data_IF_763287006441
#
_entry.id   IF_763287006441
#
_cell.length_a   1.000
_cell.length_b   1.000
_cell.length_c   1.000
_cell.angle_alpha   90.00
_cell.angle_beta   90.00
_cell.angle_gamma   90.00
#
_symmetry.space_group_name_H-M   'P 1'
#
loop_
_entity.id
_entity.type
_entity.pdbx_description
1 polymer ?
#
# COMPACT_ATOMS: atom_id res chain seq x y z
N UNK A 1 15.24 68.20 15.99
CA UNK A 1 15.16 67.77 15.30
C UNK A 1 16.37 66.60 14.77
N UNK A 2 17.60 66.61 15.14
CA UNK A 2 18.70 65.83 14.15
C UNK A 2 18.11 64.22 15.34
N UNK A 3 18.02 64.33 16.70
CA UNK A 3 17.85 63.37 17.59
C UNK A 3 16.60 62.57 16.94
N UNK A 4 15.46 62.67 16.19
CA UNK A 4 14.41 62.05 15.93
C UNK A 4 14.71 61.45 14.95
N UNK A 5 15.40 62.13 13.84
CA UNK A 5 15.32 61.52 13.01
C UNK A 5 15.93 59.91 12.81
N UNK A 6 17.24 59.97 13.66
CA UNK A 6 18.34 59.08 13.97
C UNK A 6 17.33 58.28 14.72
N UNK A 7 16.31 58.41 15.69
CA UNK A 7 15.53 56.97 15.83
C UNK A 7 14.61 56.54 15.10
N UNK A 8 13.98 57.32 13.89
CA UNK A 8 12.92 57.21 12.89
C UNK A 8 14.44 56.07 11.99
N UNK A 9 15.32 56.65 11.75
CA UNK A 9 16.14 55.31 10.81
C UNK A 9 16.34 54.49 11.63
N UNK A 10 16.74 54.55 12.78
CA UNK A 10 17.44 52.79 13.52
C UNK A 10 15.67 51.73 13.93
N UNK A 11 14.09 52.69 13.65
CA UNK A 11 13.11 51.82 13.41
C UNK A 11 12.65 50.92 12.58
N UNK A 12 13.24 51.87 11.20
CA UNK A 12 12.71 51.28 9.80
C UNK A 12 14.10 50.47 9.89
N UNK A 13 15.50 50.22 9.99
CA UNK A 13 16.40 49.12 9.50
C UNK A 13 15.87 47.91 10.75
N UNK A 14 15.43 48.42 11.84
CA UNK A 14 15.13 47.57 12.46
C UNK A 14 14.11 46.39 12.18
N UNK A 15 13.38 47.35 11.56
CA UNK A 15 11.63 46.47 10.80
C UNK A 15 12.15 46.07 9.71
N UNK A 16 13.25 46.13 9.04
CA UNK A 16 14.24 45.84 7.77
C UNK A 16 14.39 44.24 7.81
N UNK A 17 14.91 44.05 9.32
CA UNK A 17 15.50 42.42 9.98
C UNK A 17 14.19 41.37 9.72
N UNK A 18 12.92 41.67 9.99
CA UNK A 18 11.77 40.98 9.85
C UNK A 18 11.44 40.59 8.27
N UNK A 19 11.77 40.91 7.07
CA UNK A 19 11.56 40.45 5.79
C UNK A 19 12.15 39.52 5.82
N UNK A 20 11.04 38.65 5.81
CA UNK A 20 11.39 36.71 5.53
C UNK A 20 12.52 36.30 4.56
N UNK A 21 13.57 36.22 5.07
CA UNK A 21 13.83 34.77 4.44
C UNK A 21 12.81 33.85 4.12
N UNK A 22 12.20 34.11 3.15
CA UNK A 22 11.76 33.44 2.32
C UNK A 22 12.74 32.14 2.19
N UNK A 23 13.19 31.50 2.89
CA UNK A 23 14.23 30.79 2.60
C UNK A 23 13.33 29.17 1.56
N UNK A 24 14.23 28.88 0.50
CA UNK A 24 13.68 27.51 -0.61
C UNK A 24 13.17 26.56 0.56
N UNK A 25 11.96 26.14 0.60
CA UNK A 25 11.58 24.64 1.32
C UNK A 25 12.47 24.03 0.87
N UNK A 26 12.61 22.46 2.00
CA UNK A 26 13.35 21.49 1.86
C UNK A 26 12.43 20.65 1.10
N UNK A 27 13.06 20.39 -0.38
CA UNK A 27 12.35 19.44 -1.16
C UNK A 27 12.48 17.59 -0.32
N UNK A 28 11.21 17.03 -0.68
CA UNK A 28 11.22 15.93 0.22
C UNK A 28 10.11 14.74 -1.08
N UNK A 29 10.62 14.04 -2.02
CA UNK A 29 10.08 12.91 -2.53
C UNK A 29 9.60 11.56 -1.86
N UNK A 30 8.88 10.93 -1.62
CA UNK A 30 8.24 9.93 -1.15
C UNK A 30 7.51 8.91 -2.64
N UNK A 31 7.89 8.27 -2.81
CA UNK A 31 7.52 7.25 -3.36
C UNK A 31 6.13 5.94 -2.51
N UNK A 32 5.07 6.08 -3.35
CA UNK A 32 4.39 5.30 -2.09
C UNK A 32 3.32 4.09 -3.64
N UNK A 33 3.00 2.87 -2.74
CA UNK A 33 2.02 2.45 -3.47
C UNK A 33 0.91 1.90 -2.91
N UNK A 34 0.62 2.97 -1.96
CA UNK A 34 -0.80 2.76 -1.26
C UNK A 34 -1.71 3.17 -1.99
N UNK A 35 -2.85 2.83 -1.71
CA UNK A 35 -3.84 3.29 -2.22
C UNK A 35 -4.67 5.04 -2.30
N UNK A 36 -4.88 5.11 -3.34
CA UNK A 36 -5.44 7.23 -3.88
C UNK A 36 -6.15 7.35 -2.31
N UNK A 37 -6.91 6.66 -1.23
CA UNK A 37 -7.79 7.40 -0.49
C UNK A 37 -6.57 7.55 0.77
N UNK A 38 -5.31 6.74 0.79
CA UNK A 38 -4.52 6.72 1.96
C UNK A 38 -3.77 8.04 1.11
N UNK A 39 -3.28 7.54 -0.33
CA UNK A 39 -2.59 8.96 -0.12
C UNK A 39 -3.00 10.00 -0.21
N UNK A 40 -4.43 10.45 -0.17
CA UNK A 40 -4.86 11.72 -0.14
C UNK A 40 -4.80 11.78 1.96
N UNK A 41 -4.77 11.42 2.29
CA UNK A 41 -4.94 11.21 4.13
C UNK A 41 -3.15 11.03 4.30
N UNK A 42 -2.13 10.70 3.84
CA UNK A 42 -0.88 10.83 3.80
C UNK A 42 -0.35 12.42 3.91
N UNK A 43 -0.83 13.02 2.51
CA UNK A 43 -0.44 14.07 2.27
C UNK A 43 -1.29 15.20 3.42
N UNK A 44 -2.71 15.21 3.62
CA UNK A 44 -3.13 15.84 4.42
C UNK A 44 -2.00 15.93 6.06
N UNK A 45 -2.06 14.85 6.64
CA UNK A 45 -0.96 15.01 7.71
C UNK A 45 0.54 15.08 7.00
N UNK A 46 1.08 14.57 6.31
CA UNK A 46 2.55 15.34 5.95
C UNK A 46 2.36 16.31 5.89
N UNK A 47 1.47 17.84 5.51
CA UNK A 47 1.28 18.75 5.09
C UNK A 47 1.29 19.69 6.56
N UNK A 48 0.25 19.17 7.60
CA UNK A 48 -0.13 19.80 8.67
C UNK A 48 1.04 19.58 9.70
N UNK A 49 2.04 18.05 10.22
CA UNK A 49 3.46 18.19 10.35
C UNK A 49 4.17 19.02 9.88
N UNK A 50 4.41 18.80 9.01
CA UNK A 50 5.45 19.82 8.28
C UNK A 50 5.30 20.79 6.93
N UNK A 51 4.68 22.06 7.93
CA UNK A 51 4.14 23.28 7.11
C UNK A 51 5.46 23.96 6.40
N UNK A 52 6.59 24.00 6.66
CA UNK A 52 8.02 24.24 6.31
C UNK A 52 8.74 23.19 5.25
N UNK A 53 8.11 22.70 4.72
CA UNK A 53 8.93 21.55 4.03
C UNK A 53 7.46 21.88 2.79
N UNK A 54 8.38 20.94 1.73
CA UNK A 54 7.92 21.35 0.56
C UNK A 54 8.30 19.44 -0.14
N UNK A 55 7.08 19.09 0.77
CA UNK A 55 6.62 17.05 0.72
C UNK A 55 5.95 16.52 -0.74
N UNK A 56 6.21 15.91 -1.36
CA UNK A 56 5.70 15.55 -2.57
C UNK A 56 5.90 13.65 -2.37
N UNK A 57 4.14 13.38 -2.60
CA UNK A 57 3.76 11.83 -2.75
C UNK A 57 3.70 11.63 -4.11
N UNK A 58 4.34 10.88 -4.44
CA UNK A 58 4.33 10.27 -5.98
C UNK A 58 4.09 8.73 -5.84
N UNK A 59 2.52 8.47 -5.98
CA UNK A 59 2.23 7.17 -6.52
C UNK A 59 2.42 6.60 -7.94
N UNK A 60 2.62 5.22 -7.83
CA UNK A 60 3.37 4.21 -8.64
C UNK A 60 2.74 2.78 -8.06
N UNK A 61 2.26 1.96 -9.25
CA UNK A 61 1.93 1.02 -8.65
C UNK A 61 3.19 0.08 -8.86
N UNK A 62 2.59 -0.95 -7.60
CA UNK A 62 3.76 -1.67 -7.06
C UNK A 62 4.77 -2.49 -8.02
N UNK A 63 4.49 -2.97 -9.04
CA UNK A 63 5.40 -3.32 -10.01
C UNK A 63 6.35 -1.72 -10.37
N UNK A 64 5.76 -0.68 -10.91
CA UNK A 64 6.35 0.11 -11.47
C UNK A 64 7.43 0.81 -9.96
N UNK A 65 6.76 1.00 -8.94
CA UNK A 65 7.35 1.30 -7.91
C UNK A 65 8.99 0.70 -7.71
N UNK A 66 9.02 -0.65 -7.55
CA UNK A 66 9.81 -1.62 -7.59
C UNK A 66 11.31 -1.42 -8.64
N UNK A 67 10.47 -1.14 -9.54
CA UNK A 67 11.22 -1.05 -11.12
C UNK A 67 11.55 0.30 -11.31
N UNK A 68 11.28 0.68 -10.60
CA UNK A 68 11.84 2.76 -10.73
C UNK A 68 13.14 2.65 -9.96
N UNK A 69 12.65 2.22 -9.03
CA UNK A 69 13.50 2.80 -7.69
C UNK A 69 14.90 1.43 -7.65
N UNK A 70 15.03 0.33 -8.41
CA UNK A 70 15.68 -0.85 -8.92
C UNK A 70 16.61 -0.13 -10.25
N UNK A 71 15.97 0.77 -11.21
CA UNK A 71 16.89 0.94 -12.15
C UNK A 71 17.36 2.65 -11.95
N UNK A 72 16.92 3.39 -10.45
CA UNK A 72 17.51 4.35 -10.43
C UNK A 72 18.61 4.02 -9.15
N UNK A 73 18.38 3.34 -8.61
CA UNK A 73 19.43 2.58 -7.17
C UNK A 73 19.29 3.50 -6.56
N UNK A 74 20.69 3.82 -5.74
CA UNK A 74 20.89 5.28 -5.12
C UNK A 74 21.00 6.86 -5.64
N UNK A 75 20.99 7.05 -6.84
CA UNK A 75 20.68 7.55 -7.47
C UNK A 75 19.53 7.98 -7.84
N UNK A 76 18.21 7.63 -7.10
CA UNK A 76 17.05 8.14 -7.71
C UNK A 76 17.14 9.24 -6.53
N UNK A 77 16.14 10.45 -7.33
CA UNK A 77 15.36 11.32 -6.28
C UNK A 77 14.58 11.35 -5.15
N UNK A 78 13.77 9.72 -5.39
CA UNK A 78 13.09 9.69 -3.93
C UNK A 78 13.73 9.30 -3.05
N UNK A 79 13.59 10.13 -1.82
CA UNK A 79 13.92 10.56 -0.24
C UNK A 79 13.23 8.89 0.45
N UNK A 80 12.44 8.57 0.76
CA UNK A 80 11.43 7.27 1.46
C UNK A 80 10.73 7.00 -0.12
N UNK A 81 10.94 4.99 0.27
CA UNK A 81 9.90 4.30 -0.10
C UNK A 81 8.85 4.23 0.48
N UNK A 82 7.60 4.47 0.67
CA UNK A 82 6.68 3.85 1.37
C UNK A 82 5.71 3.23 0.89
N UNK A 83 5.12 1.83 1.82
CA UNK A 83 4.01 0.82 0.76
C UNK A 83 4.55 -0.16 -0.20
N UNK A 84 5.90 -0.06 0.20
CA UNK A 84 6.49 -1.34 -0.97
C UNK A 84 6.62 -2.81 -0.35
N UNK A 85 6.05 -3.54 -1.52
CA UNK A 85 5.52 -4.83 -1.21
C UNK A 85 6.47 -5.48 -0.93
N UNK A 86 6.87 -6.80 0.13
CA UNK A 86 7.87 -7.05 0.99
C UNK A 86 9.39 -7.69 0.01
N UNK A 87 8.97 -8.78 -1.12
CA UNK A 87 9.59 -9.16 -2.08
C UNK A 87 10.85 -8.38 -2.49
N UNK A 88 10.13 -7.09 -2.86
CA UNK A 88 10.88 -5.99 -4.06
C UNK A 88 11.34 -5.04 -2.16
N UNK A 89 10.88 -4.96 -1.37
CA UNK A 89 11.91 -4.30 -0.02
C UNK A 89 13.16 -5.52 0.26
N UNK A 90 12.94 -6.42 0.10
CA UNK A 90 14.25 -7.30 -0.13
C UNK A 90 15.55 -7.01 -1.09
N UNK A 91 14.70 -7.27 -2.15
CA UNK A 91 15.28 -7.06 -3.72
C UNK A 91 16.13 -5.92 -3.46
N UNK A 92 15.71 -4.61 -2.90
CA UNK A 92 15.91 -3.43 -3.02
C UNK A 92 17.31 -2.89 -2.00
N UNK A 93 16.87 -3.87 -0.70
CA UNK A 93 17.88 -4.38 0.56
C UNK A 93 19.39 -5.36 -0.19
N UNK A 94 19.32 -6.17 -0.91
CA UNK A 94 20.15 -6.94 -1.15
C UNK A 94 20.67 -5.91 -2.89
N UNK A 95 20.37 -5.23 -3.09
CA UNK A 95 20.61 -4.03 -4.15
C UNK A 95 21.85 -3.13 -3.44
N UNK A 96 21.42 -3.07 -2.13
CA UNK A 96 21.96 -1.80 -1.41
C UNK A 96 21.43 -0.67 -2.01
N UNK A 97 20.23 -0.60 -1.96
CA UNK A 97 19.41 0.59 -2.38
C UNK A 97 19.25 1.51 -1.17
N UNK A 98 18.38 0.95 -0.49
CA UNK A 98 18.22 1.20 1.25
C UNK A 98 19.06 1.91 1.67
N UNK A 99 18.58 2.40 2.88
CA UNK A 99 19.48 3.31 4.01
C UNK A 99 19.60 2.04 5.38
N UNK A 100 20.57 2.30 5.98
CA UNK A 100 21.05 1.46 7.60
C UNK A 100 19.52 2.19 8.41
N UNK A 101 18.81 1.43 8.75
CA UNK A 101 17.78 1.30 9.82
C UNK A 101 18.16 0.72 11.09
N UNK A 102 19.02 0.34 11.45
CA UNK A 102 19.88 -0.75 12.48
C UNK A 102 19.67 -0.27 13.88
N UNK A 103 19.40 1.80 13.74
CA UNK A 103 19.35 2.14 15.00
C UNK A 103 17.82 2.64 15.19
N UNK A 104 16.73 1.77 14.09
CA UNK A 104 15.37 1.94 15.08
C UNK A 104 15.05 1.04 15.74
N UNK A 105 14.27 1.35 16.99
CA UNK A 105 13.30 0.76 18.19
C UNK A 105 13.07 -0.20 17.37
N UNK A 106 12.68 -1.53 16.89
CA UNK A 106 12.52 -2.99 16.96
C UNK A 106 10.97 -3.49 17.49
N UNK A 107 11.75 -2.96 18.67
CA UNK A 107 10.54 -3.72 20.14
C UNK A 107 9.50 -3.61 19.58
N UNK A 108 8.93 -2.48 19.52
CA UNK A 108 7.48 -2.31 18.99
C UNK A 108 6.71 -3.43 17.95
N UNK A 109 7.42 -3.84 17.47
CA UNK A 109 6.79 -4.71 16.39
C UNK A 109 6.60 -6.11 16.75
N UNK A 110 5.91 -6.81 16.40
CA UNK A 110 5.46 -8.41 16.77
C UNK A 110 7.09 -9.01 16.17
N UNK A 111 7.16 -10.51 16.71
CA UNK A 111 8.51 -10.55 16.12
C UNK A 111 8.38 -11.46 14.95
N UNK A 112 7.23 -11.59 14.30
CA UNK A 112 6.90 -12.01 12.84
C UNK A 112 6.93 -10.70 11.87
N UNK A 113 7.19 -9.48 12.33
CA UNK A 113 7.35 -8.42 11.47
C UNK A 113 8.28 -7.59 11.26
N UNK A 114 9.27 -8.41 12.15
CA UNK A 114 11.01 -7.55 11.97
C UNK A 114 11.49 -8.49 11.81
N UNK A 115 12.21 -8.52 10.03
CA UNK A 115 12.34 -8.72 9.17
C UNK A 115 14.18 -8.67 8.30
N UNK A 116 14.13 -6.81 8.49
CA UNK A 116 15.39 -6.20 8.42
C UNK A 116 16.00 -5.27 9.40
N UNK A 117 17.32 -4.63 8.72
CA UNK A 117 17.39 -3.64 9.51
C UNK A 117 17.52 -2.35 8.45
N UNK A 118 17.20 -2.84 7.02
CA UNK A 118 17.08 -1.92 6.05
C UNK A 118 15.88 -1.26 5.55
N UNK A 119 14.63 -1.58 6.31
CA UNK A 119 13.31 -1.38 5.86
C UNK A 119 12.30 -1.60 7.11
N UNK A 120 11.41 -1.07 7.23
CA UNK A 120 10.27 -1.38 8.20
C UNK A 120 9.14 -2.19 7.83
N UNK A 121 8.37 -2.42 8.21
CA UNK A 121 7.23 -3.31 7.81
C UNK A 121 6.19 -2.10 8.43
N UNK A 122 5.21 -1.49 8.02
CA UNK A 122 4.40 -0.22 8.24
C UNK A 122 2.78 -1.20 8.38
N UNK A 123 2.47 -2.07 7.44
CA UNK A 123 1.00 -2.90 7.55
C UNK A 123 1.05 -4.25 6.83
N UNK A 124 0.74 -4.75 6.87
CA UNK A 124 -0.53 -5.82 6.81
C UNK A 124 -1.82 -5.95 5.21
N UNK A 125 -1.52 -6.28 4.61
CA UNK A 125 -2.84 -6.22 3.90
C UNK A 125 -3.50 -8.01 3.61
N UNK A 126 -4.49 -7.82 3.69
CA UNK A 126 -5.40 -9.09 3.53
C UNK A 126 -6.47 -9.11 2.43
N UNK A 127 -6.41 -10.20 1.79
CA UNK A 127 -7.13 -10.21 0.44
C UNK A 127 -8.04 -10.74 0.81
N UNK A 128 -9.92 -10.27 -0.27
CA UNK A 128 -10.55 -11.35 0.03
C UNK A 128 -11.52 -11.02 -1.68
N UNK A 129 -12.29 -12.39 -1.54
CA UNK A 129 -13.46 -11.94 -2.82
C UNK A 129 -14.44 -10.73 -2.36
N UNK A 130 -14.60 -10.06 -3.28
CA UNK A 130 -15.77 -8.81 -2.66
C UNK A 130 -17.19 -8.77 -3.94
N UNK A 131 -17.69 -9.18 -3.40
CA UNK A 131 -18.88 -9.09 -4.27
C UNK A 131 -20.36 -7.46 -3.98
N UNK A 132 -20.60 -7.00 -5.12
CA UNK A 132 -21.43 -6.15 -5.03
C UNK A 132 -23.24 -6.79 -4.96
N UNK A 133 -23.40 -7.03 -3.99
CA UNK A 133 -24.78 -7.50 -3.13
C UNK A 133 -25.74 -7.35 -4.06
N UNK A 134 -25.96 -6.16 -3.93
CA UNK A 134 -27.03 -5.27 -5.11
C UNK A 134 -27.04 -5.95 -6.49
N UNK A 135 -25.96 -5.26 -7.01
CA UNK A 135 -25.60 -5.66 -8.70
C UNK A 135 -26.02 -7.34 -8.68
N UNK A 136 -25.70 -8.43 -8.31
CA UNK A 136 -25.69 -9.65 -8.22
C UNK A 136 -26.85 -10.19 -8.02
N UNK A 137 -28.14 -9.73 -6.70
CA UNK A 137 -29.35 -9.56 -7.04
C UNK A 137 -30.05 -8.98 -7.81
N UNK A 138 -29.88 -7.69 -8.60
CA UNK A 138 -30.02 -7.19 -10.02
C UNK A 138 -30.31 -8.62 -10.96
N UNK A 139 -29.48 -9.14 -11.20
CA UNK A 139 -29.12 -10.01 -12.50
C UNK A 139 -29.43 -11.69 -12.13
N UNK A 140 -30.09 -11.45 -10.63
CA UNK A 140 -30.72 -12.89 -9.77
C UNK A 140 -29.37 -13.78 -10.25
N UNK A 141 -28.09 -13.49 -9.91
CA UNK A 141 -26.67 -14.32 -9.90
C UNK A 141 -26.65 -14.47 -8.40
N UNK A 142 -26.13 -15.98 -7.62
CA UNK A 142 -25.95 -16.29 -6.53
C UNK A 142 -24.50 -15.46 -5.94
N UNK A 143 -24.13 -15.49 -4.60
CA UNK A 143 -23.04 -15.46 -4.20
C UNK A 143 -22.40 -16.42 -4.09
N UNK A 144 -20.76 -15.99 -5.00
CA UNK A 144 -20.18 -17.57 -4.70
C UNK A 144 -19.55 -18.03 -3.54
N UNK A 145 -19.24 -18.99 -3.06
CA UNK A 145 -18.93 -19.59 -2.22
C UNK A 145 -17.41 -20.35 -2.26
N UNK A 146 -16.79 -20.06 -3.46
CA UNK A 146 -16.19 -20.93 -3.66
C UNK A 146 -15.11 -20.47 -4.88
N UNK A 147 -13.69 -20.64 -4.88
CA UNK A 147 -12.97 -20.67 -6.57
C UNK A 147 -13.42 -20.97 -7.54
N UNK A 148 -14.01 -22.04 -7.80
CA UNK A 148 -14.90 -22.86 -8.54
C UNK A 148 -15.97 -22.70 -8.98
N UNK A 149 -17.27 -21.46 -7.85
CA UNK A 149 -17.55 -21.33 -8.88
C UNK A 149 -17.72 -20.21 -9.60
N UNK A 150 -16.74 -19.51 -9.44
CA UNK A 150 -16.17 -17.99 -10.72
C UNK A 150 -16.25 -18.19 -10.88
N UNK A 151 -15.46 -20.02 -11.94
CA UNK A 151 -15.51 -20.40 -13.28
C UNK A 151 -17.28 -20.44 -14.02
N UNK A 152 -17.90 -20.48 -13.54
CA UNK A 152 -19.38 -20.56 -14.09
C UNK A 152 -19.97 -19.55 -15.31
N UNK A 153 -20.12 -19.87 -16.00
CA UNK A 153 -20.08 -19.02 -17.50
C UNK A 153 -21.55 -18.36 -16.75
N UNK A 154 -22.23 -18.03 -15.90
CA UNK A 154 -23.10 -16.81 -15.43
C UNK A 154 -22.51 -15.27 -14.84
N UNK A 155 -21.20 -16.14 -14.79
CA UNK A 155 -20.76 -14.92 -13.96
C UNK A 155 -19.44 -13.97 -14.87
N UNK A 156 -19.68 -14.62 -16.44
CA UNK A 156 -18.84 -13.91 -17.75
C UNK A 156 -18.91 -12.32 -17.54
N UNK A 157 -17.99 -11.60 -17.67
CA UNK A 157 -17.51 -10.40 -17.84
C UNK A 157 -18.09 -9.98 -16.58
N UNK A 158 -18.04 -10.43 -15.48
CA UNK A 158 -18.86 -9.90 -13.98
C UNK A 158 -17.51 -9.51 -13.01
N UNK A 159 -16.43 -10.33 -13.25
CA UNK A 159 -15.45 -10.15 -12.31
C UNK A 159 -13.92 -9.35 -12.96
N UNK A 160 -13.61 -9.07 -11.69
CA UNK A 160 -12.66 -7.32 -11.61
C UNK A 160 -11.26 -8.46 -11.07
N UNK A 161 -10.08 -8.56 -11.25
CA UNK A 161 -9.13 -8.73 -10.57
C UNK A 161 -7.62 -7.86 -10.67
N UNK A 162 -7.19 -7.82 -9.83
CA UNK A 162 -5.67 -6.94 -10.09
C UNK A 162 -4.84 -7.78 -10.99
N UNK A 163 -3.96 -7.30 -11.32
CA UNK A 163 -2.77 -7.94 -12.55
C UNK A 163 -1.75 -8.33 -11.56
N UNK A 164 -1.27 -9.66 -11.73
CA UNK A 164 -0.14 -9.52 -10.61
C UNK A 164 0.90 -9.17 -10.83
N UNK A 165 1.12 -8.48 -12.40
CA UNK A 165 2.55 -8.25 -12.57
C UNK A 165 2.53 -6.68 -12.40
N UNK A 166 1.46 -5.82 -12.16
CA UNK A 166 1.11 -4.41 -11.64
C UNK A 166 1.11 -4.16 -10.25
N UNK A 167 0.13 -5.06 -9.60
CA UNK A 167 -0.42 -5.05 -8.35
C UNK A 167 -0.18 -6.02 -7.36
N UNK A 168 0.77 -5.52 -6.18
CA UNK A 168 1.01 -6.38 -5.14
C UNK A 168 -0.62 -7.27 -4.51
N UNK A 169 -1.64 -6.44 -4.71
CA UNK A 169 -2.78 -7.42 -4.30
C UNK A 169 -3.36 -8.27 -5.39
N UNK A 170 -3.00 -8.11 -6.80
CA UNK A 170 -3.26 -9.12 -7.56
C UNK A 170 -1.98 -10.43 -7.18
N UNK A 171 -0.48 -9.73 -6.97
CA UNK A 171 0.46 -11.13 -6.99
C UNK A 171 -0.02 -12.11 -5.55
N UNK A 172 -0.46 -11.37 -4.19
CA UNK A 172 -1.09 -12.38 -3.25
C UNK A 172 -1.95 -13.37 -3.88
N UNK A 173 -3.28 -13.09 -4.48
CA UNK A 173 -4.03 -14.34 -4.90
C UNK A 173 -3.67 -14.91 -5.76
N UNK A 174 -2.29 -15.09 -6.64
CA UNK A 174 -1.82 -15.80 -7.26
C UNK A 174 -0.91 -16.62 -7.09
N UNK A 175 0.01 -16.33 -5.47
CA UNK A 175 1.00 -16.83 -4.43
C UNK A 175 0.44 -17.72 -3.86
N UNK A 176 -1.03 -17.42 -2.93
CA UNK A 176 -2.19 -18.01 -2.72
C UNK A 176 -2.18 -19.25 -3.37
N UNK A 177 -3.10 -19.37 -4.17
CA UNK A 177 -3.30 -20.39 -4.81
C UNK A 177 -2.38 -21.17 -5.70
N UNK A 178 -1.40 -20.38 -5.41
CA UNK A 178 -0.16 -21.87 -6.27
C UNK A 178 0.37 -22.33 -5.34
N UNK A 179 0.55 -21.69 -3.82
CA UNK A 179 0.44 -22.26 -3.08
C UNK A 179 -0.20 -23.16 -2.33
N UNK A 180 -1.94 -23.35 -2.87
CA UNK A 180 -2.69 -24.21 -2.23
C UNK A 180 -2.48 -25.40 -3.12
N UNK A 181 -2.35 -24.85 -4.43
CA UNK A 181 -2.68 -25.81 -5.46
C UNK A 181 -1.75 -26.79 -6.18
N UNK A 182 -0.72 -26.13 -5.86
CA UNK A 182 0.45 -26.09 -7.42
C UNK A 182 0.57 -25.13 -8.25
N UNK A 183 1.71 -24.79 -8.90
CA UNK A 183 1.74 -24.23 -9.84
C UNK A 183 0.64 -24.27 -11.12
N UNK A 184 0.58 -26.06 -11.84
CA UNK A 184 -0.19 -26.58 -12.69
C UNK A 184 -1.39 -25.71 -12.72
N UNK A 185 -2.05 -25.94 -11.36
CA UNK A 185 -3.49 -26.28 -11.09
C UNK A 185 -3.91 -25.18 -10.97
N UNK A 186 -3.32 -24.11 -10.01
CA UNK A 186 -3.52 -22.33 -10.05
C UNK A 186 -3.54 -21.68 -11.85
N UNK A 187 -2.35 -21.91 -12.20
CA UNK A 187 -2.22 -21.60 -14.00
C UNK A 187 -3.31 -21.69 -14.26
N UNK A 188 -3.68 -23.01 -14.70
CA UNK A 188 -5.22 -23.70 -15.21
C UNK A 188 -6.22 -23.41 -14.85
N UNK A 189 -6.92 -23.14 -13.27
CA UNK A 189 -7.54 -22.26 -13.22
C UNK A 189 -7.60 -20.53 -13.57
N UNK A 190 -6.64 -19.64 -13.86
CA UNK A 190 -6.58 -18.37 -13.96
C UNK A 190 -6.90 -18.15 -15.84
N UNK A 191 -6.60 -19.31 -16.10
CA UNK A 191 -6.81 -20.01 -17.81
C UNK A 191 -8.43 -20.02 -17.82
N UNK A 192 -8.97 -20.45 -17.38
CA UNK A 192 -10.19 -20.47 -17.35
C UNK A 192 -11.60 -19.80 -16.19
N UNK A 193 -10.49 -19.36 -16.17
CA UNK A 193 -11.17 -17.85 -15.06
C UNK A 193 -11.40 -16.57 -15.95
N UNK A 194 -10.38 -16.97 -16.65
CA UNK A 194 -10.33 -15.22 -17.76
C UNK A 194 -11.17 -14.96 -18.57
N UNK A 195 -12.14 -15.96 -19.11
CA UNK A 195 -12.94 -15.58 -19.67
C UNK A 195 -14.68 -15.06 -19.02
N UNK A 196 -14.41 -15.41 -17.83
CA UNK A 196 -15.38 -14.29 -17.02
C UNK A 196 -14.63 -13.07 -16.34
N UNK A 197 -13.26 -12.76 -16.44
CA UNK A 197 -12.98 -11.51 -16.28
C UNK A 197 -13.04 -10.26 -16.96
N UNK A 198 -14.00 -9.32 -16.73
CA UNK A 198 -13.91 -7.89 -16.87
C UNK A 198 -12.74 -6.84 -17.13
N UNK A 199 -11.83 -7.32 -16.29
CA UNK A 199 -11.00 -6.25 -16.42
C UNK A 199 -9.35 -7.05 -15.51
N UNK A 200 -8.49 -6.99 -16.30
CA UNK A 200 -7.27 -6.97 -15.17
C UNK A 200 -6.55 -5.40 -15.11
N UNK A 201 -6.99 -5.26 -13.74
CA UNK A 201 -6.47 -3.55 -13.20
C UNK A 201 -5.24 -3.73 -12.91
N UNK A 202 -4.73 -2.24 -12.68
CA UNK A 202 -3.11 -2.04 -12.62
C UNK A 202 -2.84 -1.64 -10.98
N UNK A 203 -4.18 -1.78 -10.19
CA UNK A 203 -4.03 -1.66 -8.73
C UNK A 203 -4.82 -2.33 -8.08
N UNK A 204 -4.37 -2.59 -6.72
CA UNK A 204 -5.31 -3.38 -6.03
C UNK A 204 -6.73 -2.50 -5.40
N UNK A 205 -7.08 -1.22 -5.81
CA UNK A 205 -8.21 -0.53 -5.43
C UNK A 205 -8.78 -1.44 -6.51
N UNK A 206 -8.30 -1.51 -7.87
CA UNK A 206 -9.36 -1.57 -9.32
C UNK A 206 -10.60 -2.08 -8.79
N UNK A 207 -10.40 -3.51 -8.55
CA UNK A 207 -11.66 -4.36 -8.55
C UNK A 207 -12.88 -3.69 -7.35
N UNK A 208 -12.54 -3.17 -6.46
CA UNK A 208 -13.52 -2.56 -5.27
C UNK A 208 -14.11 -1.74 -6.20
N UNK A 209 -13.22 -0.54 -6.70
CA UNK A 209 -13.97 0.57 -7.51
C UNK A 209 -15.04 0.03 -9.01
N UNK A 210 -14.68 -0.91 -9.63
CA UNK A 210 -15.22 -1.84 -10.49
C UNK A 210 -16.53 -1.63 -9.95
N UNK A 211 -16.46 -2.10 -8.51
CA UNK A 211 -17.75 -2.99 -8.04
C UNK A 211 -19.14 -1.94 -7.66
N UNK A 212 -18.14 -0.68 -6.89
CA UNK A 212 -19.05 0.34 -6.82
C UNK A 212 -19.63 1.10 -8.07
N UNK A 213 -18.86 0.93 -8.80
CA UNK A 213 -19.01 1.52 -10.39
C UNK A 213 -20.04 0.53 -11.17
N UNK A 214 -20.77 -0.55 -10.47
CA UNK A 214 -21.37 -1.60 -10.98
C UNK A 214 -20.99 -1.97 -12.55
N UNK A 215 -19.84 -1.86 -12.75
CA UNK A 215 -19.32 -2.20 -13.64
C UNK A 215 -18.73 -4.03 -13.89
N UNK A 216 -18.79 -4.13 -12.32
CA UNK A 216 -18.17 -6.06 -12.05
C UNK A 216 -18.86 -6.01 -11.34
N UNK A 217 -19.65 -7.58 -10.44
CA UNK A 217 -19.98 -7.95 -9.70
C UNK A 217 -19.57 -8.43 -8.31
N UNK A 218 -17.80 -9.35 -8.68
CA UNK A 218 -17.06 -9.92 -8.05
C UNK A 218 -15.59 -9.09 -8.31
N UNK A 219 -15.07 -9.26 -6.91
CA UNK A 219 -13.63 -8.60 -7.28
C UNK A 219 -12.98 -9.40 -6.07
N UNK A 220 -11.46 -9.67 -7.00
CA UNK A 220 -10.72 -9.90 -6.10
C UNK A 220 -9.85 -8.49 -5.46
N UNK A 221 -10.62 -8.49 -4.37
CA UNK A 221 -9.84 -6.70 -3.56
C UNK A 221 -9.17 -7.18 -2.24
N UNK A 222 -8.92 -5.58 -1.64
CA UNK A 222 -8.27 -5.69 -0.27
C UNK A 222 -9.50 -5.81 0.94
N UNK A 223 -9.24 -6.44 2.24
CA UNK A 223 -10.20 -6.53 2.92
C UNK A 223 -10.19 -5.07 3.32
N UNK A 224 -9.01 -4.79 3.19
CA UNK A 224 -9.33 -2.66 4.38
C UNK A 224 -10.15 -1.91 3.20
N UNK A 225 -10.30 -2.41 1.70
CA UNK A 225 -10.71 -1.10 1.00
C UNK A 225 -11.90 -1.67 0.87
N UNK A 226 -12.57 -2.63 1.18
CA UNK A 226 -13.89 -3.07 1.18
C UNK A 226 -14.64 -2.74 2.28
N UNK A 227 -13.37 -2.93 3.65
CA UNK A 227 -14.50 -2.25 4.63
C UNK A 227 -14.69 -0.84 4.95
N UNK A 228 -13.65 0.04 4.50
CA UNK A 228 -14.18 1.78 4.03
C UNK A 228 -15.01 1.53 3.28
N UNK A 229 -15.47 0.70 2.42
CA UNK A 229 -16.65 1.28 1.52
C UNK A 229 -18.04 1.14 2.56
N UNK A 230 -18.18 -0.46 2.69
CA UNK A 230 -19.30 -0.64 3.55
C UNK A 230 -19.24 0.07 4.82
N UNK A 231 -18.68 0.32 4.99
CA UNK A 231 -18.18 1.53 6.17
C UNK A 231 -19.00 3.17 5.80
N UNK A 232 -18.81 3.58 4.14
CA UNK A 232 -19.57 4.48 3.59
C UNK A 232 -20.84 4.33 3.18
N UNK A 233 -21.11 2.92 3.36
CA UNK A 233 -22.61 2.59 3.38
C UNK A 233 -22.69 1.66 1.60
N UNK A 234 -21.58 1.40 0.99
CA UNK A 234 -21.72 0.83 0.09
C UNK A 234 -22.20 -0.74 -0.14
N UNK A 235 -23.05 -1.63 -1.50
CA UNK A 235 -23.74 -2.96 -1.24
C UNK A 235 -22.46 -3.85 -0.98
N UNK A 236 -21.71 -3.68 -0.20
CA UNK A 236 -20.43 -5.06 -0.67
C UNK A 236 -20.20 -6.08 0.53
N UNK A 237 -20.22 -6.74 0.06
CA UNK A 237 -19.87 -8.09 0.97
C UNK A 237 -18.96 -8.51 1.15
N UNK A 238 -17.59 -8.95 1.95
CA UNK A 238 -16.50 -9.46 1.72
C UNK A 238 -17.20 -11.55 2.04
N UNK A 239 -16.40 -11.81 1.15
CA UNK A 239 -16.65 -13.47 1.20
C UNK A 239 -14.91 -14.24 1.21
N UNK A 240 -14.77 -15.39 2.04
CA UNK A 240 -13.48 -15.98 1.79
C UNK A 240 -13.99 -17.43 1.80
N UNK A 241 -13.41 -18.06 1.29
CA UNK A 241 -13.38 -19.47 0.44
C UNK A 241 -12.15 -20.24 1.33
N UNK A 242 -12.25 -21.41 1.26
CA UNK A 242 -11.69 -22.29 2.09
C UNK A 242 -9.90 -22.27 1.74
N UNK A 243 -9.64 -21.71 1.12
CA UNK A 243 -8.11 -21.47 0.56
C UNK A 243 -7.48 -20.15 1.46
N UNK A 244 -8.48 -19.75 2.04
CA UNK A 244 -7.96 -18.55 3.37
C UNK A 244 -7.97 -16.87 2.50
N UNK A 245 -7.12 -16.26 3.04
CA UNK A 245 -7.30 -14.66 2.82
C UNK A 245 -5.61 -15.04 2.57
N UNK A 246 -5.64 -14.72 1.20
CA UNK A 246 -4.02 -14.04 1.02
C UNK A 246 -3.52 -12.86 1.34
N UNK A 247 -2.54 -12.37 1.59
CA UNK A 247 -2.04 -11.53 2.66
C UNK A 247 -0.48 -11.46 1.87
N UNK A 248 0.21 -10.20 2.26
CA UNK A 248 1.37 -9.38 2.55
C UNK A 248 1.73 -8.53 2.93
N UNK A 249 2.79 -8.66 3.18
CA UNK A 249 3.49 -7.31 3.77
C UNK A 249 3.94 -6.01 3.35
N UNK A 250 3.58 -4.66 4.06
CA UNK A 250 4.28 -3.96 3.09
C UNK A 250 5.13 -3.14 4.13
N UNK A 251 6.37 -2.63 3.27
CA UNK A 251 7.41 -1.94 4.01
C UNK A 251 7.47 -0.74 3.64
N UNK A 252 8.51 0.21 4.79
CA UNK A 252 9.15 1.60 4.00
C UNK A 252 10.23 1.63 4.48
N UNK A 253 11.01 2.74 3.96
CA UNK A 253 12.80 2.91 4.06
C UNK A 253 13.26 4.17 3.85
N UNK A 254 14.52 4.34 3.43
CA UNK A 254 14.80 6.07 2.65
C UNK A 254 15.82 4.93 2.28
N UNK A 255 15.92 5.60 0.91
CA UNK A 255 17.42 5.54 -0.05
C UNK A 255 18.55 5.87 0.53
N UNK A 256 19.68 4.90 0.11
CA UNK A 256 20.98 5.03 1.03
C UNK A 256 21.59 6.53 0.45
N UNK A 257 21.79 7.48 1.27
CA UNK A 257 22.64 8.44 1.50
C UNK A 257 21.51 9.72 1.61
N UNK A 258 20.37 9.54 1.20
CA UNK A 258 19.29 10.38 2.21
C UNK A 258 18.97 10.39 3.17
N UNK A 259 19.48 9.68 4.24
CA UNK A 259 19.66 9.14 5.68
C UNK A 259 20.09 10.35 6.19
N UNK A 260 21.15 10.84 5.62
CA UNK A 260 21.96 11.92 5.69
C UNK A 260 21.29 13.67 5.78
N UNK A 261 20.08 13.86 5.05
CA UNK A 261 19.24 14.70 5.19
C UNK A 261 18.68 14.71 6.46
N UNK A 262 18.68 15.96 7.57
CA UNK A 262 17.98 15.67 8.51
C UNK A 262 16.69 16.07 8.22
N UNK A 263 16.01 16.50 7.55
CA UNK A 263 14.32 16.95 6.93
C UNK A 263 13.85 15.55 6.64
N UNK A 264 14.16 14.63 5.53
CA UNK A 264 14.39 12.94 5.53
C UNK A 264 14.20 12.73 6.94
N UNK A 265 14.80 12.59 7.64
CA UNK A 265 14.84 11.53 8.82
C UNK A 265 13.66 12.01 9.30
N UNK A 266 13.48 13.08 9.89
CA UNK A 266 12.41 13.91 10.85
C UNK A 266 11.16 13.55 10.06
N UNK A 267 10.93 13.27 8.68
CA UNK A 267 9.87 12.87 7.62
C UNK A 267 9.31 11.26 8.19
N UNK A 268 10.78 10.85 8.14
CA UNK A 268 10.66 9.62 7.75
C UNK A 268 10.95 8.88 9.52
N UNK A 269 11.23 9.57 10.45
CA UNK A 269 10.75 9.62 11.97
C UNK A 269 8.89 9.52 12.31
N UNK A 270 8.56 10.66 11.78
CA UNK A 270 7.12 10.68 11.63
C UNK A 270 6.32 9.31 11.00
N UNK A 271 6.72 9.28 9.95
CA UNK A 271 6.13 7.68 9.11
C UNK A 271 6.16 6.80 9.96
N UNK A 272 7.75 6.63 10.61
CA UNK A 272 7.77 5.28 11.94
C UNK A 272 6.77 5.16 13.01
N UNK A 273 6.78 6.52 13.55
CA UNK A 273 6.64 6.29 15.01
C UNK A 273 4.85 7.23 15.31
N UNK A 274 4.57 7.78 14.20
CA UNK A 274 3.20 8.48 14.30
C UNK A 274 2.39 7.85 13.49
N UNK A 275 2.63 8.07 12.04
CA UNK A 275 1.39 8.11 10.92
C UNK A 275 1.36 6.16 10.36
N UNK A 276 2.20 5.62 10.54
CA UNK A 276 2.06 3.90 10.53
C UNK A 276 1.02 3.88 12.19
N UNK A 277 1.25 4.21 13.11
CA UNK A 277 0.26 3.49 13.52
C UNK A 277 -1.47 4.32 13.39
N UNK A 278 -1.51 5.42 13.18
CA UNK A 278 -2.38 6.16 13.15
C UNK A 278 -3.42 5.48 11.19
N UNK A 279 -2.27 4.61 10.77
CA UNK A 279 -2.28 4.21 9.80
C UNK A 279 -3.32 2.98 9.90
N UNK A 280 -3.06 1.94 10.63
CA UNK A 280 -3.07 1.41 11.03
C UNK A 280 -4.65 0.92 12.06
N UNK A 281 -4.65 2.17 12.61
CA UNK A 281 -5.78 2.50 13.71
C UNK A 281 -7.07 2.59 12.61
N UNK A 282 -6.79 3.28 11.81
CA UNK A 282 -7.75 3.89 10.38
C UNK A 282 -8.09 2.71 9.24
N UNK A 283 -7.18 1.97 9.11
CA UNK A 283 -7.40 1.39 7.88
C UNK A 283 -7.04 -0.33 7.76
N UNK A 284 -6.13 -0.75 8.64
CA UNK A 284 -5.53 -1.66 8.80
C UNK A 284 -5.03 -2.25 9.84
N UNK A 285 -6.30 -2.94 10.94
CA UNK A 285 -6.18 -2.92 12.03
C UNK A 285 -5.76 -4.67 12.34
N UNK A 286 -4.69 -5.08 11.68
CA UNK A 286 -3.34 -6.16 11.95
C UNK A 286 -2.68 -6.05 13.01
N UNK A 287 -2.63 -6.54 14.36
CA UNK A 287 -1.69 -6.78 14.99
C UNK A 287 -0.26 -6.91 14.41
N UNK A 288 0.42 -5.33 13.78
CA UNK A 288 1.84 -5.07 13.81
C UNK A 288 2.59 -5.25 14.81
N UNK A 289 1.95 -4.52 15.60
CA UNK A 289 2.14 -3.41 16.86
C UNK A 289 2.44 -4.53 18.18
N UNK A 290 3.79 -4.60 19.18
CA UNK A 290 3.44 -5.32 20.51
C UNK A 290 2.47 -4.47 21.47
N UNK A 291 1.43 -5.01 22.01
CA UNK A 291 0.48 -4.50 22.45
C UNK A 291 -0.42 -3.33 22.25
N UNK A 292 -0.42 -3.19 20.75
CA UNK A 292 -1.54 -2.01 19.98
C UNK A 292 -2.58 -3.15 19.69
N UNK A 293 -3.70 -3.05 19.96
CA UNK A 293 -4.81 -3.39 19.04
C UNK A 293 -6.07 -2.41 18.71
N UNK A 294 -6.30 -2.48 17.13
CA UNK A 294 -7.37 -1.87 16.84
C UNK A 294 -8.34 -2.44 16.48
N UNK A 295 -9.33 -1.48 16.82
CA UNK A 295 -10.91 -2.28 15.83
C UNK A 295 -11.50 -1.13 15.29
N UNK A 296 -11.73 -1.97 13.61
CA UNK A 296 -12.49 -1.17 12.78
C UNK A 296 -13.84 -2.09 12.76
N UNK A 297 -14.92 -0.75 12.73
CA UNK A 297 -16.50 -1.10 12.01
C UNK A 297 -16.84 -2.01 11.27
N UNK A 298 -16.68 -3.09 11.07
CA UNK A 298 -17.20 -4.26 9.84
C UNK A 298 -16.34 -5.29 9.40
N UNK A 299 -14.89 -4.82 10.12
CA UNK A 299 -13.68 -5.44 9.75
C UNK A 299 -14.00 -7.19 10.04
N UNK A 300 -13.73 -8.07 9.01
CA UNK A 300 -13.77 -9.29 9.70
C UNK A 300 -13.22 -9.79 10.70
N UNK A 301 -13.62 -10.65 11.80
CA UNK A 301 -13.27 -11.32 12.82
C UNK A 301 -12.94 -12.46 12.22
N UNK A 302 -11.54 -13.21 12.87
CA UNK A 302 -11.27 -14.52 12.67
C UNK A 302 -10.83 -15.08 11.31
N UNK A 303 -10.08 -13.53 10.61
CA UNK A 303 -9.46 -14.56 8.95
C UNK A 303 -8.69 -15.63 9.04
N UNK A 304 -9.16 -16.69 8.68
CA UNK A 304 -8.17 -17.55 8.29
C UNK A 304 -7.13 -17.16 7.01
N UNK A 305 -6.10 -16.87 7.47
CA UNK A 305 -4.70 -16.74 6.28
C UNK A 305 -4.61 -18.12 5.84
N UNK A 306 -4.51 -17.72 4.35
CA UNK A 306 -3.82 -18.69 3.34
C UNK A 306 -2.22 -18.68 3.83
N UNK A 307 -1.93 -19.56 2.79
CA UNK A 307 -0.21 -20.02 3.35
C UNK A 307 0.69 -18.99 1.93
N UNK A 308 1.86 -18.09 2.95
CA UNK A 308 2.12 -17.28 1.88
C UNK A 308 3.76 -17.20 2.03
N UNK A 309 4.17 -18.40 2.69
CA UNK A 309 5.20 -19.22 3.01
C UNK A 309 6.01 -18.88 1.30
N UNK A 310 7.37 -18.70 1.48
CA UNK A 310 8.60 -19.09 0.07
C UNK A 310 8.06 -17.72 -0.39
N UNK A 311 7.44 -16.18 -0.56
CA UNK A 311 7.43 -15.21 -1.05
C UNK A 311 8.70 -14.23 -1.12
N UNK A 312 9.46 -15.51 -1.82
CA UNK A 312 10.56 -13.97 -2.07
C UNK A 312 10.93 -13.55 -3.32
N UNK A 313 11.66 -12.90 -3.39
CA UNK A 313 12.02 -11.82 -4.92
C UNK A 313 11.84 -13.53 -6.41
N UNK A 314 12.71 -14.33 -5.82
CA UNK A 314 13.11 -14.88 -7.25
C UNK A 314 12.07 -15.64 -7.46
N UNK A 315 11.36 -16.22 -6.58
CA UNK A 315 9.62 -17.07 -6.71
C UNK A 315 8.94 -15.86 -7.26
N UNK A 316 8.63 -14.78 -7.18
CA UNK A 316 8.09 -13.31 -7.66
C UNK A 316 7.99 -13.97 -9.11
N UNK A 317 9.39 -13.33 -9.51
CA UNK A 317 9.64 -13.21 -10.50
C UNK A 317 9.56 -14.48 -11.61
N UNK A 318 9.84 -15.66 -10.73
CA UNK A 318 9.33 -16.52 -11.69
C UNK A 318 7.66 -17.30 -12.11
N UNK A 319 6.78 -16.97 -11.01
CA UNK A 319 5.36 -16.29 -10.93
C UNK A 319 4.84 -15.62 -12.27
N UNK A 320 5.42 -14.22 -12.31
CA UNK A 320 5.32 -13.13 -12.85
C UNK A 320 5.54 -13.49 -14.20
N UNK A 321 6.87 -14.14 -14.53
CA UNK A 321 6.62 -14.73 -16.07
C UNK A 321 5.96 -15.50 -16.42
N UNK A 322 5.53 -16.70 -15.56
CA UNK A 322 4.46 -18.07 -15.97
C UNK A 322 3.07 -16.58 -16.32
N UNK A 323 2.82 -15.71 -16.02
CA UNK A 323 1.49 -15.20 -16.17
C UNK A 323 1.46 -14.50 -17.63
N UNK A 324 0.52 -14.72 -17.69
CA UNK A 324 0.19 -14.30 -19.64
C UNK A 324 -0.90 -13.09 -19.69
N UNK A 325 -1.47 -12.73 -18.52
CA UNK A 325 -2.63 -12.01 -19.00
C UNK A 325 -1.98 -10.46 -18.36
#
# INVERSE_FOLDING_TARGET
>A
MKKLISLILAVVMASALFVGCGGKKEKILIYTSVEDYVVADMNARLSAQFPDYDITVEYLSTGNHAAKLLTEGKNSECDITYDLEYAYMQQLEEKGVLADLSAYDTSIYNEDTVVSDKFLIQCRVGGAIIVNTQLLQEKNLPIPTSYKDLLDKQYKGLISMPNPKSSGTGYMFLKNLVNEWGDTAAFDYFDKLTPNVLQYTSSGSGPVNALLQKEAAIGFGMTSHAVTQINEGAPLKIVYFEEGSPFTLYGMGMVAGKDERACVKEVFDFLVKTYSYELNEKFFPEQMFNGVTYEIENYPENITYGDMSGNTIDEKERLLDMWKY
#
